data_IF_755771139199
#
_entry.id   IF_755771139199
#
_cell.length_a   1.000
_cell.length_b   1.000
_cell.length_c   1.000
_cell.angle_alpha   90.00
_cell.angle_beta   90.00
_cell.angle_gamma   90.00
#
_symmetry.space_group_name_H-M   'P 1'
#
loop_
_entity.id
_entity.type
_entity.pdbx_description
1 polymer ?
#
# COMPACT_ATOMS: atom_id res chain seq x y z
N UNK A 1 37.92 -21.44 -42.06
CA UNK A 1 38.28 -20.95 -40.61
C UNK A 1 37.97 -19.83 -40.53
N UNK A 2 39.12 -18.80 -41.96
CA UNK A 2 38.88 -17.25 -41.48
C UNK A 2 38.16 -16.55 -41.83
N UNK A 3 37.26 -16.63 -42.52
CA UNK A 3 35.70 -15.96 -42.91
C UNK A 3 34.85 -16.10 -41.41
N UNK A 4 35.20 -17.20 -40.76
CA UNK A 4 34.08 -17.27 -39.82
C UNK A 4 34.97 -16.33 -38.52
N UNK A 5 35.96 -16.26 -38.09
CA UNK A 5 36.56 -15.47 -37.49
C UNK A 5 36.15 -13.99 -37.66
N UNK A 6 36.61 -13.41 -39.24
CA UNK A 6 36.10 -12.02 -39.40
C UNK A 6 34.55 -11.71 -38.96
N UNK A 7 33.79 -12.91 -39.19
CA UNK A 7 32.31 -12.75 -38.92
C UNK A 7 31.65 -12.95 -37.49
N UNK A 8 32.89 -13.40 -36.28
CA UNK A 8 32.69 -13.50 -35.07
C UNK A 8 33.36 -12.06 -34.31
N UNK A 9 34.32 -11.47 -35.25
CA UNK A 9 35.15 -10.30 -34.88
C UNK A 9 34.12 -9.04 -35.18
N UNK A 10 33.38 -8.77 -35.86
CA UNK A 10 32.69 -7.97 -36.67
C UNK A 10 31.23 -8.08 -36.23
N UNK A 11 30.62 -9.05 -35.29
CA UNK A 11 29.47 -9.42 -34.44
C UNK A 11 29.86 -8.85 -33.24
N UNK A 12 31.27 -9.30 -32.19
CA UNK A 12 31.35 -8.74 -31.12
C UNK A 12 31.70 -6.99 -31.12
N UNK A 13 32.10 -6.62 -32.29
CA UNK A 13 32.24 -4.92 -32.78
C UNK A 13 30.76 -4.19 -33.01
N UNK A 14 29.80 -5.16 -33.89
CA UNK A 14 28.85 -4.62 -33.50
C UNK A 14 27.70 -4.67 -32.65
N UNK A 15 28.39 -5.69 -31.70
CA UNK A 15 27.68 -6.03 -30.24
C UNK A 15 28.00 -4.54 -29.31
N UNK A 16 29.38 -4.47 -29.27
CA UNK A 16 30.10 -3.54 -28.39
C UNK A 16 30.12 -1.61 -29.26
N UNK A 17 29.59 -1.54 -30.34
CA UNK A 17 29.21 0.02 -30.78
C UNK A 17 27.52 -0.39 -30.41
N UNK A 18 27.02 -1.00 -30.15
CA UNK A 18 25.07 -0.99 -29.89
C UNK A 18 25.29 -1.02 -28.38
N UNK A 19 26.14 -1.10 -27.77
CA UNK A 19 25.88 -2.10 -25.95
C UNK A 19 26.49 0.23 -26.05
N UNK A 20 27.36 0.87 -26.74
CA UNK A 20 27.64 2.08 -26.73
C UNK A 20 27.02 3.21 -26.80
N UNK A 21 25.98 2.66 -27.18
CA UNK A 21 24.40 3.75 -28.29
C UNK A 21 23.47 3.64 -27.12
N UNK A 22 23.17 2.97 -26.28
CA UNK A 22 21.99 2.93 -25.28
C UNK A 22 22.80 3.61 -24.40
N UNK A 23 22.28 5.02 -23.96
CA UNK A 23 22.34 5.63 -22.83
C UNK A 23 21.67 4.75 -21.28
N UNK A 24 22.48 5.07 -20.61
CA UNK A 24 22.70 4.43 -19.33
C UNK A 24 22.97 3.15 -18.88
N UNK A 25 23.34 2.06 -19.81
CA UNK A 25 23.32 0.79 -19.59
C UNK A 25 25.02 0.90 -18.87
N UNK A 26 24.69 0.28 -17.47
CA UNK A 26 26.48 0.45 -17.03
C UNK A 26 26.18 -1.45 -16.63
N UNK A 27 27.45 -1.49 -16.56
CA UNK A 27 28.49 -2.75 -16.01
C UNK A 27 27.19 -3.37 -14.59
N UNK A 28 27.29 -2.78 -13.97
CA UNK A 28 26.67 -2.92 -12.30
C UNK A 28 25.23 -3.29 -13.04
N UNK A 29 24.01 -2.46 -13.83
CA UNK A 29 23.10 -2.53 -14.24
C UNK A 29 22.93 -3.98 -14.66
N UNK A 30 23.14 -4.14 -15.81
CA UNK A 30 23.21 -5.26 -16.21
C UNK A 30 23.49 -6.77 -15.49
N UNK A 31 24.24 -6.59 -14.29
CA UNK A 31 24.46 -7.48 -13.73
C UNK A 31 23.75 -7.73 -12.42
N UNK A 32 23.02 -6.53 -12.02
CA UNK A 32 21.77 -6.29 -11.28
C UNK A 32 20.85 -6.92 -11.55
N UNK A 33 20.46 -6.43 -12.93
CA UNK A 33 19.00 -6.85 -13.74
C UNK A 33 19.14 -8.84 -13.88
N UNK A 34 20.36 -8.93 -14.04
CA UNK A 34 20.79 -10.37 -14.30
C UNK A 34 20.48 -11.02 -13.14
N UNK A 35 20.90 -10.44 -11.89
CA UNK A 35 21.00 -11.40 -11.03
C UNK A 35 19.06 -11.38 -10.19
N UNK A 36 19.05 -10.14 -10.36
CA UNK A 36 17.23 -10.11 -10.19
C UNK A 36 16.21 -11.17 -11.00
N UNK A 37 16.64 -11.61 -12.26
CA UNK A 37 15.90 -12.99 -12.82
C UNK A 37 16.25 -13.40 -12.38
N UNK A 38 17.62 -14.08 -11.80
CA UNK A 38 17.71 -14.98 -10.68
C UNK A 38 16.83 -15.52 -9.63
N UNK A 39 16.92 -14.40 -8.83
CA UNK A 39 16.66 -13.73 -7.46
C UNK A 39 14.81 -14.41 -7.45
N UNK A 40 13.96 -13.70 -8.77
CA UNK A 40 12.50 -14.15 -8.58
C UNK A 40 12.53 -15.10 -9.17
N UNK A 41 12.98 -16.44 -9.70
CA UNK A 41 13.15 -17.28 -9.68
C UNK A 41 13.29 -18.23 -8.52
N UNK A 42 13.77 -17.61 -7.98
CA UNK A 42 13.92 -19.02 -6.97
C UNK A 42 12.23 -18.78 -5.91
N UNK A 43 12.15 -20.25 -5.51
CA UNK A 43 11.09 -20.41 -5.18
C UNK A 43 10.91 -19.93 -3.76
N UNK A 44 9.96 -19.17 -3.06
CA UNK A 44 9.72 -18.39 -1.78
C UNK A 44 9.51 -19.20 -0.70
N UNK A 45 10.18 -20.42 -0.61
CA UNK A 45 10.66 -21.39 0.70
C UNK A 45 12.27 -21.57 0.66
N UNK A 46 12.83 -20.69 -0.40
CA UNK A 46 14.47 -20.73 -0.92
C UNK A 46 15.30 -19.53 -0.50
N UNK A 47 14.29 -18.23 -0.57
CA UNK A 47 14.75 -17.42 -0.58
C UNK A 47 13.96 -16.70 0.58
N UNK A 48 14.46 -15.01 0.92
CA UNK A 48 14.14 -14.21 2.17
C UNK A 48 12.47 -14.17 1.68
N UNK A 49 11.35 -14.15 2.45
CA UNK A 49 10.41 -13.53 2.18
C UNK A 49 10.14 -12.27 1.83
N UNK A 50 9.84 -11.39 1.40
CA UNK A 50 9.61 -10.15 0.86
C UNK A 50 8.00 -9.77 1.30
N UNK A 51 7.93 -8.45 2.56
CA UNK A 51 6.85 -8.63 3.11
C UNK A 51 6.44 -6.68 2.59
N UNK A 52 5.18 -6.55 2.05
CA UNK A 52 4.85 -4.81 1.78
C UNK A 52 4.11 -4.53 3.17
N UNK A 53 4.30 -3.29 3.50
CA UNK A 53 3.58 -2.31 4.31
C UNK A 53 2.89 -1.01 3.72
N UNK A 54 1.55 -0.69 3.73
CA UNK A 54 1.30 0.14 3.36
C UNK A 54 0.25 1.12 4.28
N UNK A 55 0.43 2.51 4.22
CA UNK A 55 0.32 3.65 4.81
C UNK A 55 -1.37 3.90 5.07
N UNK A 56 -1.89 3.91 6.14
CA UNK A 56 -3.29 4.37 5.75
C UNK A 56 -2.89 6.20 5.26
N UNK A 57 -4.03 6.60 4.29
CA UNK A 57 -3.63 8.01 3.99
C UNK A 57 -4.90 8.78 2.76
N UNK A 58 -6.22 8.27 3.26
CA UNK A 58 -7.28 8.41 2.72
C UNK A 58 -7.24 8.38 0.84
N UNK A 59 -7.40 9.29 0.36
CA UNK A 59 -7.51 9.61 -1.00
C UNK A 59 -5.55 9.73 -1.74
N UNK A 60 -4.73 10.28 -0.85
CA UNK A 60 -3.25 10.06 -0.98
C UNK A 60 -2.89 8.70 -1.27
N UNK A 61 -3.76 7.62 0.31
CA UNK A 61 -3.36 6.26 0.30
C UNK A 61 -3.47 5.64 -1.31
N UNK A 62 -4.36 6.22 -2.29
CA UNK A 62 -4.16 5.44 -3.56
C UNK A 62 -2.88 5.67 -4.40
N UNK A 63 -1.77 6.35 -4.07
CA UNK A 63 -0.76 6.26 -4.45
C UNK A 63 -0.16 4.80 -4.03
N UNK A 64 -0.65 4.00 -3.40
CA UNK A 64 -0.42 2.54 -3.69
C UNK A 64 -0.50 1.69 -4.80
N UNK A 65 -1.04 2.47 -5.28
CA UNK A 65 -1.47 1.55 -6.44
C UNK A 65 -0.89 1.85 -7.69
N UNK A 66 -0.31 2.92 -7.75
CA UNK A 66 0.81 3.14 -8.76
C UNK A 66 2.30 2.73 -8.44
N UNK A 67 2.36 2.20 -6.71
CA UNK A 67 3.89 1.61 -6.16
C UNK A 67 3.53 -0.22 -6.77
N UNK A 68 2.53 -0.57 -6.15
CA UNK A 68 1.98 -1.71 -6.78
C UNK A 68 2.49 -2.07 -7.73
N UNK A 69 1.86 -1.48 -9.09
CA UNK A 69 1.81 -1.04 -10.56
C UNK A 69 3.78 -1.64 -11.12
N UNK A 70 4.37 -0.53 -10.56
CA UNK A 70 5.86 -0.20 -10.61
C UNK A 70 6.18 -1.44 -10.22
N UNK A 71 5.70 -2.17 -8.84
CA UNK A 71 6.90 -3.47 -7.99
C UNK A 71 6.23 -5.19 -8.71
N UNK A 72 5.16 -4.50 -9.37
CA UNK A 72 4.28 -6.11 -9.98
C UNK A 72 4.94 -5.84 -11.89
N UNK A 73 5.37 -4.73 -12.10
CA UNK A 73 6.02 -4.83 -13.62
C UNK A 73 7.65 -4.83 -13.30
N UNK A 74 7.90 -4.74 -12.55
CA UNK A 74 9.44 -5.26 -11.92
C UNK A 74 9.53 -7.14 -11.34
N UNK A 75 8.32 -7.91 -11.81
CA UNK A 75 8.36 -9.21 -10.93
C UNK A 75 8.90 -9.31 -9.41
N UNK A 76 8.23 -8.07 -8.28
CA UNK A 76 8.65 -8.08 -7.05
C UNK A 76 7.43 -9.41 -6.22
N UNK A 77 8.61 -10.35 -5.91
CA UNK A 77 7.56 -11.09 -5.95
C UNK A 77 7.25 -10.48 -4.11
N UNK A 78 6.02 -10.64 -3.74
CA UNK A 78 5.27 -10.34 -2.34
C UNK A 78 5.01 -11.40 -1.44
N UNK A 79 5.27 -11.29 -0.77
CA UNK A 79 5.21 -13.23 0.32
C UNK A 79 4.27 -12.69 1.53
N UNK A 80 4.78 -11.42 1.76
CA UNK A 80 3.09 -11.06 2.85
C UNK A 80 3.10 -9.78 2.72
N UNK A 81 1.62 -9.08 2.80
CA UNK A 81 1.09 -7.95 2.94
C UNK A 81 0.19 -7.28 4.36
N UNK A 82 0.36 -6.33 4.72
CA UNK A 82 -0.72 -5.47 5.58
C UNK A 82 -0.86 -4.09 5.08
N UNK A 83 -1.94 -3.55 5.63
CA UNK A 83 -2.26 -2.29 5.08
C UNK A 83 -3.51 -1.44 6.22
N UNK A 84 -3.24 -0.47 6.59
CA UNK A 84 -4.33 0.37 7.33
C UNK A 84 -5.31 1.27 6.49
N UNK A 85 -6.45 1.63 6.68
CA UNK A 85 -7.37 2.18 6.11
C UNK A 85 -7.11 2.33 4.50
N UNK A 86 -6.87 2.91 3.67
CA UNK A 86 -7.00 3.05 2.44
C UNK A 86 -5.74 2.18 2.14
N UNK A 87 -4.92 2.04 2.55
CA UNK A 87 -3.85 0.96 2.59
C UNK A 87 -4.65 -0.52 2.69
N UNK A 88 -5.44 -0.13 3.56
CA UNK A 88 -6.64 -2.07 3.61
C UNK A 88 -7.18 -2.24 2.38
N UNK A 89 -7.50 -1.28 2.02
CA UNK A 89 -8.79 -1.92 0.91
C UNK A 89 -7.62 -1.65 -0.68
N UNK A 90 -6.47 -0.96 -0.53
CA UNK A 90 -5.85 -1.53 -1.86
C UNK A 90 -5.26 -2.53 -1.67
N UNK A 91 -4.67 -2.83 -0.59
CA UNK A 91 -3.65 -3.96 -0.20
C UNK A 91 -4.26 -5.28 -0.42
N UNK A 92 -5.52 -5.28 0.55
CA UNK A 92 -6.60 -6.48 0.29
C UNK A 92 -6.75 -6.52 -1.38
N UNK A 93 -7.42 -6.11 -1.98
CA UNK A 93 -7.79 -5.99 -3.13
C UNK A 93 -6.40 -6.60 -4.09
N UNK A 94 -5.38 -6.36 -3.79
CA UNK A 94 -4.53 -6.80 -4.56
C UNK A 94 -3.86 -8.26 -3.82
N UNK A 95 -3.78 -8.49 -2.46
CA UNK A 95 -3.72 -9.70 -2.05
C UNK A 95 -5.01 -10.61 -2.32
N UNK A 96 -6.36 -10.31 -3.16
CA UNK A 96 -7.24 -11.56 -3.50
C UNK A 96 -6.81 -11.82 -5.34
N UNK A 97 -5.64 -10.81 -5.47
CA UNK A 97 -5.47 -11.70 -7.08
C UNK A 97 -5.60 -10.51 -8.00
N UNK A 98 -6.43 -9.23 -7.88
CA UNK A 98 -6.82 -8.35 -8.66
C UNK A 98 -5.43 -7.43 -8.80
N UNK A 99 -4.96 -7.73 -10.21
CA UNK A 99 -4.04 -6.73 -10.69
C UNK A 99 -3.93 -5.32 -10.62
N UNK A 100 -2.90 -4.21 -10.52
CA UNK A 100 -3.11 -3.13 -10.72
C UNK A 100 -3.68 -2.16 -11.55
N UNK A 101 -3.97 -2.73 -12.60
CA UNK A 101 -4.81 -1.89 -13.70
C UNK A 101 -6.03 -1.62 -13.55
N UNK A 102 -6.62 -3.10 -12.39
CA UNK A 102 -8.33 -3.89 -12.04
C UNK A 102 -8.59 -2.36 -10.87
N UNK A 103 -7.15 -2.46 -10.17
CA UNK A 103 -7.19 -1.23 -9.18
C UNK A 103 -7.50 0.25 -9.42
N UNK A 104 -7.02 0.81 -10.28
CA UNK A 104 -7.10 1.90 -11.52
C UNK A 104 -8.11 2.00 -11.74
N UNK A 105 -8.78 0.90 -12.44
CA UNK A 105 -9.99 0.64 -13.13
C UNK A 105 -11.06 1.22 -11.51
N UNK A 106 -11.18 0.79 -10.88
CA UNK A 106 -12.39 0.77 -9.51
C UNK A 106 -11.70 2.27 -8.61
N UNK A 107 -10.60 2.84 -9.13
CA UNK A 107 -10.13 4.28 -8.71
C UNK A 107 -11.18 4.77 -9.27
N UNK A 108 -11.15 4.62 -10.86
CA UNK A 108 -11.65 5.97 -12.18
C UNK A 108 -13.30 5.88 -11.57
N UNK A 109 -13.62 4.96 -11.32
CA UNK A 109 -15.43 4.46 -10.97
C UNK A 109 -15.73 4.64 -9.41
N UNK A 110 -14.94 4.82 -8.43
CA UNK A 110 -15.25 4.99 -7.38
C UNK A 110 -16.70 6.29 -7.45
N UNK A 111 -17.83 6.28 -7.34
CA UNK A 111 -18.72 7.30 -7.03
C UNK A 111 -18.93 7.14 -5.38
N UNK A 112 -18.26 8.76 -4.98
CA UNK A 112 -18.19 9.19 -3.74
C UNK A 112 -19.35 9.25 -3.11
N UNK A 113 -20.45 9.82 -3.90
CA UNK A 113 -21.80 9.89 -3.24
C UNK A 113 -22.59 8.72 -3.01
N UNK A 114 -21.95 7.65 -3.60
CA UNK A 114 -22.76 6.10 -3.09
C UNK A 114 -22.34 5.77 -1.68
N UNK A 115 -21.13 6.05 -1.47
CA UNK A 115 -19.79 5.66 -0.56
C UNK A 115 -19.57 6.30 0.65
N UNK A 116 -20.18 7.84 0.36
CA UNK A 116 -20.30 8.87 1.42
C UNK A 116 -21.21 8.91 2.08
N UNK A 117 -21.94 9.16 3.45
CA UNK A 117 -22.92 9.57 3.97
C UNK A 117 -23.62 10.04 3.16
N UNK A 118 -25.04 10.06 3.13
CA UNK A 118 -25.86 10.86 2.48
C UNK A 118 -26.30 11.84 3.47
N UNK A 119 -26.04 13.40 3.45
CA UNK A 119 -25.85 14.34 4.50
C UNK A 119 -27.24 14.96 3.40
N UNK A 120 -27.90 14.09 3.45
CA UNK A 120 -29.33 14.37 3.36
C UNK A 120 -30.09 14.87 4.76
N UNK A 121 -31.02 15.92 3.89
CA UNK A 121 -31.96 16.52 5.64
C UNK A 121 -32.43 15.51 6.46
N UNK A 122 -32.39 14.47 6.21
CA UNK A 122 -32.61 13.53 7.29
C UNK A 122 -31.11 13.50 8.00
N UNK A 123 -29.61 12.85 6.89
CA UNK A 123 -29.22 12.60 7.79
C UNK A 123 -28.68 13.81 8.62
N UNK A 124 -28.75 15.08 8.12
CA UNK A 124 -28.41 16.21 9.05
C UNK A 124 -28.96 15.95 10.25
N UNK A 125 -30.45 16.05 10.40
CA UNK A 125 -31.48 15.66 11.20
C UNK A 125 -31.37 14.84 12.19
N UNK A 126 -31.02 13.67 11.84
CA UNK A 126 -30.17 12.11 12.82
C UNK A 126 -28.89 13.21 13.43
N UNK A 127 -28.25 13.74 12.94
CA UNK A 127 -26.42 14.19 13.07
C UNK A 127 -27.16 15.18 14.30
N UNK A 128 -28.03 16.08 14.10
CA UNK A 128 -27.79 17.34 14.86
C UNK A 128 -29.19 16.78 16.00
N UNK A 129 -30.11 16.49 15.82
CA UNK A 129 -30.71 15.88 17.13
C UNK A 129 -30.40 14.66 17.71
N UNK A 130 -30.09 13.47 16.56
CA UNK A 130 -30.46 12.17 17.46
C UNK A 130 -28.63 11.98 18.16
N UNK A 131 -28.01 13.00 17.29
CA UNK A 131 -26.28 12.74 17.77
C UNK A 131 -25.96 11.46 17.28
N UNK A 132 -26.29 11.15 16.11
CA UNK A 132 -25.55 9.41 15.27
C UNK A 132 -25.38 9.77 14.25
N UNK A 133 -23.95 9.00 13.52
CA UNK A 133 -23.24 9.30 12.90
C UNK A 133 -23.93 7.95 11.68
N UNK A 134 -23.19 8.09 10.46
CA UNK A 134 -24.23 7.66 9.15
C UNK A 134 -23.09 6.17 9.48
N UNK A 135 -23.90 4.98 9.07
CA UNK A 135 -23.16 3.74 8.90
C UNK A 135 -22.69 3.63 7.67
N UNK A 136 -21.28 3.23 7.34
CA UNK A 136 -19.85 2.78 6.67
C UNK A 136 -20.33 1.29 5.93
N UNK A 137 -21.63 0.73 6.11
CA UNK A 137 -22.18 -0.47 5.06
C UNK A 137 -21.99 -0.11 3.88
N UNK A 138 -22.05 1.06 3.24
CA UNK A 138 -21.90 1.51 1.40
C UNK A 138 -20.71 0.92 1.15
N UNK A 139 -19.10 1.66 1.66
CA UNK A 139 -17.88 0.82 1.74
C UNK A 139 -18.08 -0.54 1.45
N UNK A 140 -18.50 -1.04 3.02
CA UNK A 140 -18.57 -2.82 3.22
C UNK A 140 -19.22 -3.37 1.61
N UNK A 141 -20.25 -2.97 1.15
CA UNK A 141 -21.02 -3.14 -0.15
C UNK A 141 -19.77 -2.95 -1.36
N UNK A 142 -19.36 -1.41 -1.30
CA UNK A 142 -18.83 -1.37 -3.10
C UNK A 142 -17.79 -2.24 -2.80
N UNK A 143 -17.03 -2.99 -1.14
CA UNK A 143 -15.80 -3.98 -1.48
C UNK A 143 -16.13 -4.75 -1.79
N UNK A 144 -17.52 -5.47 -1.18
CA UNK A 144 -18.15 -7.00 -1.91
C UNK A 144 -17.97 -7.15 -3.24
N UNK A 145 -18.94 -6.03 -3.93
CA UNK A 145 -18.75 -5.82 -5.23
C UNK A 145 -17.72 -5.91 -6.30
N UNK A 146 -16.65 -5.95 -5.68
CA UNK A 146 -15.36 -5.99 -6.83
C UNK A 146 -14.54 -7.38 -6.33
N UNK A 147 -14.93 -7.65 -5.31
CA UNK A 147 -14.25 -9.34 -4.92
C UNK A 147 -15.10 -10.42 -4.44
N UNK A 148 -16.52 -10.16 -4.32
CA UNK A 148 -17.55 -11.02 -3.47
C UNK A 148 -16.96 -10.74 -1.43
N UNK A 149 -17.56 -11.82 -1.48
CA UNK A 149 -17.69 -12.11 0.60
C UNK A 149 -16.27 -13.04 0.64
N UNK A 150 -15.64 -12.48 0.59
CA UNK A 150 -14.23 -13.45 0.84
C UNK A 150 -13.07 -13.72 2.16
N UNK A 151 -12.84 -14.33 2.41
CA UNK A 151 -11.99 -14.48 3.89
C UNK A 151 -10.52 -14.27 3.78
N UNK A 152 -9.74 -14.39 4.52
CA UNK A 152 -8.52 -13.71 4.29
C UNK A 152 -7.69 -15.16 4.58
N UNK A 153 -8.66 -16.43 4.81
CA UNK A 153 -7.86 -17.74 4.05
C UNK A 153 -7.88 -17.97 2.71
N UNK A 154 -8.52 -17.02 1.65
CA UNK A 154 -8.76 -17.15 0.20
C UNK A 154 -8.25 -16.09 -0.20
N UNK A 155 -7.17 -15.52 0.12
CA UNK A 155 -5.98 -14.66 -0.29
C UNK A 155 -4.95 -14.91 -0.88
N UNK A 156 -4.65 -14.43 -2.33
CA UNK A 156 -3.68 -15.06 -2.88
C UNK A 156 -2.09 -14.90 -1.73
N UNK A 157 -2.17 -13.90 -1.44
CA UNK A 157 -1.09 -13.35 -0.41
C UNK A 157 -1.48 -13.07 1.30
N UNK A 158 -0.98 -13.67 1.87
CA UNK A 158 -1.66 -13.63 3.14
C UNK A 158 -1.18 -12.19 3.64
N UNK A 159 -2.27 -11.77 4.15
CA UNK A 159 -2.89 -10.17 4.07
C UNK A 159 -3.40 -9.82 5.58
N UNK A 160 -2.98 -8.49 6.62
CA UNK A 160 -3.54 -8.66 7.71
C UNK A 160 -3.63 -6.92 7.71
N UNK A 161 -4.63 -6.76 8.80
CA UNK A 161 -5.07 -4.93 8.81
C UNK A 161 -5.47 -5.04 10.49
N UNK A 162 -5.52 -3.82 10.77
CA UNK A 162 -5.89 -3.09 11.80
C UNK A 162 -6.92 -2.35 12.12
N UNK A 163 -7.99 -2.25 13.22
CA UNK A 163 -8.89 -1.59 13.62
C UNK A 163 -8.58 -1.17 15.25
N UNK A 164 -9.53 0.14 15.44
CA UNK A 164 -8.70 0.40 17.16
C UNK A 164 -10.32 0.17 18.00
N UNK A 165 -10.43 -0.36 18.81
CA UNK A 165 -11.68 -0.46 19.44
C UNK A 165 -12.00 0.96 20.45
N UNK A 166 -13.29 1.24 20.42
CA UNK A 166 -13.35 2.76 20.60
C UNK A 166 -13.21 2.41 22.39
N UNK A 167 -13.71 1.70 23.10
CA UNK A 167 -14.12 1.45 24.48
C UNK A 167 -12.85 1.21 25.17
N UNK A 168 -11.88 0.75 24.63
CA UNK A 168 -10.35 -0.23 25.39
C UNK A 168 -9.16 0.92 24.39
N UNK A 169 -9.66 0.99 23.26
CA UNK A 169 -8.09 1.60 22.94
C UNK A 169 -7.38 1.01 22.19
N UNK A 170 -7.56 -0.28 22.34
CA UNK A 170 -6.66 -1.16 21.65
C UNK A 170 -6.53 -1.56 19.99
N UNK A 171 -5.27 -1.74 20.02
CA UNK A 171 -5.67 -2.48 18.59
C UNK A 171 -6.24 -3.53 18.46
N UNK A 172 -6.88 -3.66 16.98
CA UNK A 172 -7.41 -5.33 17.07
C UNK A 172 -7.12 -5.32 15.93
N UNK A 173 -6.70 -6.74 15.44
CA UNK A 173 -5.63 -7.19 14.45
C UNK A 173 -6.52 -7.87 13.53
N UNK A 174 -6.71 -7.94 12.65
CA UNK A 174 -7.39 -8.86 11.49
C UNK A 174 -6.28 -9.64 10.28
N UNK A 175 -6.43 -11.11 10.58
CA UNK A 175 -5.47 -11.75 9.96
C UNK A 175 -6.71 -12.90 9.10
N UNK A 176 -7.81 -13.04 9.68
CA UNK A 176 -8.60 -14.16 9.74
C UNK A 176 -9.62 -13.75 9.49
N UNK A 177 -10.85 -14.55 9.14
CA UNK A 177 -12.04 -14.56 9.14
C UNK A 177 -12.41 -13.19 7.98
N UNK A 178 -13.72 -12.87 7.85
CA UNK A 178 -14.27 -12.22 6.86
C UNK A 178 -13.65 -10.83 6.87
N UNK A 179 -13.21 -11.11 5.22
CA UNK A 179 -12.30 -10.02 5.12
C UNK A 179 -13.16 -8.58 5.07
N UNK A 180 -14.41 -8.35 4.44
CA UNK A 180 -15.21 -6.99 4.19
C UNK A 180 -15.80 -6.15 5.46
N UNK A 181 -15.66 -7.17 6.38
CA UNK A 181 -15.80 -6.61 7.72
C UNK A 181 -14.40 -6.13 8.41
N UNK A 182 -13.34 -6.32 8.11
CA UNK A 182 -11.82 -6.54 8.85
C UNK A 182 -11.56 -4.92 7.83
N UNK A 183 -11.43 -4.79 6.80
CA UNK A 183 -11.21 -3.67 5.58
C UNK A 183 -12.25 -2.27 5.84
N UNK A 184 -13.92 -2.84 5.88
CA UNK A 184 -14.68 -1.60 6.39
C UNK A 184 -14.26 -1.39 8.19
N UNK A 185 -13.69 -1.85 8.86
CA UNK A 185 -13.45 -1.51 10.09
C UNK A 185 -12.21 -0.92 10.34
N UNK A 186 -10.97 -0.75 9.40
CA UNK A 186 -10.10 -0.38 9.37
C UNK A 186 -10.06 0.84 9.01
N UNK A 187 -11.06 1.10 7.79
CA UNK A 187 -11.04 2.70 7.28
C UNK A 187 -12.78 3.26 7.64
N UNK A 188 -12.87 3.03 8.58
CA UNK A 188 -14.01 3.55 9.71
C UNK A 188 -13.76 4.69 10.00
N UNK A 189 -13.65 5.86 9.55
CA UNK A 189 -13.14 7.12 9.98
C UNK A 189 -13.87 7.90 11.64
N UNK A 190 -13.02 7.62 12.41
CA UNK A 190 -13.37 8.34 13.58
C UNK A 190 -14.33 9.75 13.73
N UNK A 191 -15.84 10.25 14.36
CA UNK A 191 -16.53 11.35 13.74
C UNK A 191 -17.23 11.79 12.28
N UNK A 192 -16.67 10.45 11.45
CA UNK A 192 -17.37 10.42 10.23
C UNK A 192 -18.31 9.26 10.03
N UNK A 193 -18.13 8.06 10.61
CA UNK A 193 -18.74 7.04 10.57
C UNK A 193 -19.17 6.66 12.49
N UNK A 194 -20.71 6.09 12.30
CA UNK A 194 -21.17 5.10 13.47
C UNK A 194 -19.71 3.81 13.19
N UNK A 195 -19.22 3.85 14.35
CA UNK A 195 -18.17 2.66 14.75
C UNK A 195 -18.77 1.35 14.32
N UNK A 196 -18.11 0.00 13.36
CA UNK A 196 -18.34 -1.08 13.45
C UNK A 196 -18.56 -1.67 14.38
N UNK A 197 -19.94 -2.48 14.68
CA UNK A 197 -19.84 -3.12 15.76
C UNK A 197 -19.57 -4.44 15.49
N UNK A 198 -18.24 -5.46 15.90
CA UNK A 198 -17.91 -6.46 15.97
C UNK A 198 -17.37 -7.31 16.85
N UNK A 199 -17.83 -8.64 17.55
CA UNK A 199 -17.92 -9.45 18.12
C UNK A 199 -17.47 -8.29 19.36
N UNK A 200 -18.57 -7.84 20.00
CA UNK A 200 -18.94 -7.09 20.71
C UNK A 200 -18.26 -5.75 21.56
N UNK A 201 -17.25 -5.81 20.38
CA UNK A 201 -16.34 -4.38 20.15
C UNK A 201 -16.71 -3.50 19.47
N UNK A 202 -16.34 -2.19 19.29
CA UNK A 202 -17.09 -0.88 18.67
C UNK A 202 -15.57 -0.31 18.12
N UNK A 203 -15.41 -0.67 16.73
CA UNK A 203 -14.46 -0.54 15.50
C UNK A 203 -14.31 0.39 15.10
N UNK A 204 -13.15 1.82 15.14
CA UNK A 204 -13.11 2.60 14.26
C UNK A 204 -11.30 2.53 13.41
N UNK A 205 -11.28 3.15 12.36
CA UNK A 205 -10.19 3.00 11.44
C UNK A 205 -8.81 2.70 12.49
N UNK A 206 -8.33 1.89 11.65
CA UNK A 206 -6.92 1.34 12.70
C UNK A 206 -5.65 2.49 12.52
N UNK A 207 -5.78 3.94 11.66
CA UNK A 207 -4.70 4.42 11.86
C UNK A 207 -4.72 5.83 13.06
N UNK A 208 -5.14 5.22 13.99
CA UNK A 208 -5.49 5.89 15.61
C UNK A 208 -4.64 5.11 16.11
N UNK A 209 -3.97 4.02 15.95
CA UNK A 209 -3.42 2.97 16.84
C UNK A 209 -2.32 2.34 15.92
N UNK A 210 -2.29 2.09 14.37
CA UNK A 210 -1.47 1.43 13.64
C UNK A 210 -1.25 2.13 12.58
N UNK A 211 -0.58 3.33 11.87
CA UNK A 211 -0.69 4.25 10.55
C UNK A 211 -0.23 3.03 9.47
N UNK A 212 1.22 3.27 9.97
CA UNK A 212 2.15 1.90 9.07
C UNK A 212 2.46 0.96 9.92
N UNK A 213 1.86 -0.34 8.96
CA UNK A 213 1.38 -1.88 9.81
C UNK A 213 2.94 -2.62 9.52
N UNK A 214 4.21 -1.98 9.85
CA UNK A 214 5.28 -2.93 9.35
C UNK A 214 5.29 -4.01 10.16
N UNK A 215 4.81 -4.32 12.04
CA UNK A 215 4.78 -5.15 12.70
C UNK A 215 3.86 -6.37 12.20
N UNK A 216 2.62 -6.05 11.24
CA UNK A 216 1.54 -6.48 10.79
C UNK A 216 2.60 -7.71 9.73
N UNK A 217 2.99 -7.10 8.94
CA UNK A 217 3.75 -7.90 7.76
C UNK A 217 4.92 -8.68 8.43
N UNK A 218 5.87 -8.21 9.54
CA UNK A 218 6.61 -9.13 10.08
C UNK A 218 6.19 -10.67 10.53
N UNK A 219 4.59 -9.82 12.14
CA UNK A 219 4.16 -11.13 12.19
C UNK A 219 3.81 -11.93 10.76
N UNK A 220 3.92 -12.00 9.83
CA UNK A 220 3.29 -12.64 8.86
C UNK A 220 4.80 -14.12 8.48
N UNK A 221 6.04 -13.42 8.93
CA UNK A 221 6.99 -13.57 8.78
C UNK A 221 8.06 -13.45 7.69
N UNK A 222 7.61 -12.26 6.98
CA UNK A 222 8.49 -11.06 6.21
C UNK A 222 9.77 -11.24 6.78
N UNK A 223 10.82 -12.00 6.15
CA UNK A 223 12.22 -11.19 6.45
C UNK A 223 12.88 -10.04 6.00
N UNK A 224 12.65 -9.46 5.04
CA UNK A 224 12.43 -8.66 4.72
C UNK A 224 11.46 -7.36 4.38
N UNK A 225 10.96 -5.96 4.45
CA UNK A 225 9.95 -5.44 4.64
C UNK A 225 10.19 -3.86 3.91
N UNK A 226 9.30 -3.61 2.93
CA UNK A 226 9.48 -2.42 1.85
C UNK A 226 8.19 -2.01 2.77
N UNK A 227 8.38 -0.67 3.23
CA UNK A 227 7.16 0.50 3.50
C UNK A 227 6.77 1.29 2.41
N UNK A 228 5.48 1.16 1.75
CA UNK A 228 4.98 2.30 0.79
C UNK A 228 4.24 3.78 1.68
N UNK A 229 4.60 4.64 2.21
CA UNK A 229 4.47 5.65 3.13
C UNK A 229 4.06 6.89 2.18
N UNK A 230 3.21 7.44 2.57
CA UNK A 230 2.05 8.56 2.47
C UNK A 230 2.46 9.44 3.12
N UNK A 231 3.22 10.50 2.77
CA UNK A 231 3.95 11.35 4.04
C UNK A 231 3.09 12.41 4.52
N UNK A 232 2.83 13.02 5.71
CA UNK A 232 2.16 13.87 6.06
C UNK A 232 2.49 15.46 6.16
N UNK A 233 2.01 16.40 5.41
CA UNK A 233 2.39 17.56 5.07
C UNK A 233 1.45 18.56 6.37
N UNK A 234 2.56 19.05 6.81
CA UNK A 234 1.82 19.82 8.13
C UNK A 234 1.58 21.62 7.79
N UNK A 235 2.55 22.20 6.60
CA UNK A 235 3.01 23.38 6.14
C UNK A 235 1.08 24.30 5.58
N UNK A 236 0.78 23.24 5.67
CA UNK A 236 -0.40 24.01 4.79
C UNK A 236 -1.86 24.58 6.04
N UNK A 237 -2.34 25.67 5.23
CA UNK A 237 -3.23 26.51 6.43
C UNK A 237 -4.00 25.38 7.36
N UNK A 238 -4.18 26.38 8.43
CA UNK A 238 -4.81 25.74 10.08
C UNK A 238 -6.51 25.62 9.40
N UNK A 239 -7.00 24.63 9.64
CA UNK A 239 -8.05 23.51 10.00
C UNK A 239 -9.04 24.90 10.29
N UNK A 240 -9.77 25.03 9.33
CA UNK A 240 -11.18 26.05 9.66
C UNK A 240 -12.57 25.34 10.47
N UNK A 241 -12.39 23.71 9.85
CA UNK A 241 -13.90 23.51 10.76
C UNK A 241 -13.37 22.22 12.19
N UNK A 242 -14.21 22.01 12.43
CA UNK A 242 -14.28 20.87 13.98
C UNK A 242 -13.58 19.79 13.22
N UNK A 243 -14.18 19.07 12.14
CA UNK A 243 -13.97 18.10 11.41
C UNK A 243 -12.33 17.74 11.48
N UNK A 244 -12.22 18.99 10.36
CA UNK A 244 -11.28 19.38 9.99
C UNK A 244 -9.86 19.34 10.82
N UNK A 245 -10.02 19.67 12.10
CA UNK A 245 -9.63 20.10 13.16
C UNK A 245 -8.80 18.61 13.73
N UNK A 246 -9.97 18.00 13.66
CA UNK A 246 -9.31 16.16 14.36
C UNK A 246 -9.02 15.53 13.46
N UNK A 247 -9.25 15.88 12.05
CA UNK A 247 -8.50 14.88 11.20
C UNK A 247 -6.86 15.54 11.43
N UNK A 248 -7.14 16.77 11.61
CA UNK A 248 -5.87 16.99 11.36
C UNK A 248 -4.76 17.16 12.64
N UNK A 249 -5.47 16.84 14.26
CA UNK A 249 -4.46 16.26 15.03
C UNK A 249 -4.44 14.59 14.72
N UNK A 250 -5.26 13.63 14.57
CA UNK A 250 -5.37 12.04 13.72
C UNK A 250 -3.50 12.59 12.80
N UNK A 251 -3.66 13.42 12.01
CA UNK A 251 -2.82 13.21 11.17
C UNK A 251 -1.40 13.58 11.58
N UNK A 252 -1.04 14.65 12.54
CA UNK A 252 0.07 14.61 13.31
C UNK A 252 0.64 13.54 13.81
N UNK A 253 -0.55 12.64 15.01
CA UNK A 253 -0.38 11.51 15.71
C UNK A 253 0.40 10.55 14.50
N UNK A 254 -0.27 10.29 13.17
CA UNK A 254 0.03 9.32 12.29
C UNK A 254 1.38 9.85 11.78
N UNK A 255 1.73 10.82 11.50
CA UNK A 255 3.07 11.27 11.32
C UNK A 255 4.48 10.96 12.24
N UNK A 256 4.40 10.67 13.63
CA UNK A 256 5.11 10.18 14.87
C UNK A 256 5.10 8.96 14.35
N UNK A 257 3.58 7.77 14.15
CA UNK A 257 3.87 6.37 14.16
C UNK A 257 4.12 6.38 12.75
N UNK A 258 3.92 7.37 11.90
CA UNK A 258 4.92 6.57 10.28
C UNK A 258 6.77 6.46 10.31
N UNK A 259 6.94 7.79 11.66
CA UNK A 259 8.45 7.72 11.33
C UNK A 259 8.74 6.68 12.43
N UNK A 260 8.63 6.08 13.75
CA UNK A 260 8.44 5.05 14.61
C UNK A 260 8.14 3.82 13.85
N UNK A 261 7.49 3.42 13.18
CA UNK A 261 7.38 2.18 12.18
C UNK A 261 8.15 2.07 10.88
N UNK A 262 8.68 3.01 10.24
CA UNK A 262 8.99 3.10 9.17
C UNK A 262 10.93 2.64 9.58
N UNK A 263 11.41 3.01 10.61
CA UNK A 263 12.63 2.81 11.00
C UNK A 263 12.46 1.30 11.14
N UNK A 264 11.84 0.34 11.39
CA UNK A 264 11.54 -0.76 11.46
C UNK A 264 11.43 -1.67 10.05
N UNK A 265 11.11 -1.27 9.00
CA UNK A 265 11.06 -1.48 7.33
C UNK A 265 12.61 -1.39 6.69
N UNK A 266 12.69 -2.62 6.22
CA UNK A 266 14.20 -2.52 5.41
C UNK A 266 14.18 -1.29 4.30
N UNK A 267 13.40 -1.03 3.46
CA UNK A 267 13.23 0.16 2.81
C UNK A 267 11.89 0.60 2.66
N UNK A 268 11.87 2.15 2.28
CA UNK A 268 11.03 2.92 2.42
C UNK A 268 10.82 3.63 0.79
N UNK A 269 9.91 3.46 0.67
CA UNK A 269 8.85 4.09 -0.75
C UNK A 269 8.17 5.27 -0.68
N UNK A 270 9.03 6.47 -0.48
CA UNK A 270 8.11 7.92 0.35
C UNK A 270 7.07 8.44 -1.35
N UNK A 271 5.98 8.55 -1.07
CA UNK A 271 4.77 8.86 -1.95
C UNK A 271 4.47 10.37 -1.41
N UNK A 272 5.55 11.42 -1.79
CA UNK A 272 5.31 12.63 -1.45
C UNK A 272 3.63 13.09 -1.91
N UNK A 273 2.87 13.07 -2.04
CA UNK A 273 1.38 13.44 -2.09
C UNK A 273 0.73 14.72 -1.11
N UNK A 274 2.01 15.43 -1.34
CA UNK A 274 2.00 16.60 -0.06
C UNK A 274 1.06 17.46 -0.62
N UNK A 275 0.45 17.85 -1.57
CA UNK A 275 -0.79 18.55 -2.45
C UNK A 275 -1.72 18.15 -2.62
N UNK A 276 -2.37 17.21 -2.19
CA UNK A 276 -3.53 16.19 -1.91
C UNK A 276 -4.26 16.33 -0.22
N UNK A 277 -4.76 16.79 -0.31
CA UNK A 277 -6.10 16.68 0.98
C UNK A 277 -6.52 14.62 0.74
N UNK A 278 -6.64 14.70 2.70
CA UNK A 278 -7.08 13.43 2.85
C UNK A 278 -8.15 13.02 2.06
N UNK A 279 -9.33 13.80 1.83
CA UNK A 279 -10.93 14.08 1.46
C UNK A 279 -11.11 14.52 -0.23
N UNK A 280 -9.94 14.79 -0.46
CA UNK A 280 -9.78 15.36 -2.05
C UNK A 280 -10.17 13.81 -2.57
N UNK A 281 -11.31 13.84 -3.54
CA UNK A 281 -11.70 12.54 -3.86
C UNK A 281 -11.59 13.07 -5.79
N UNK A 282 -11.18 13.99 -6.11
CA UNK A 282 -11.03 14.00 -7.42
C UNK A 282 -9.47 14.06 -7.73
N UNK A 283 -8.84 13.92 -6.88
CA UNK A 283 -7.30 13.70 -6.99
C UNK A 283 -6.83 12.20 -6.68
N UNK A 284 -7.41 11.34 -7.19
CA UNK A 284 -7.14 9.65 -6.62
C UNK A 284 -6.25 9.45 -7.76
N UNK A 285 -6.35 9.92 -8.76
CA UNK A 285 -5.66 9.40 -10.19
C UNK A 285 -4.02 10.17 -9.50
N UNK A 286 -3.90 11.58 -9.19
CA UNK A 286 -3.03 12.25 -9.36
C UNK A 286 -2.07 11.58 -7.85
N UNK A 287 -2.60 11.01 -7.38
CA UNK A 287 -2.39 10.61 -6.21
C UNK A 287 -1.53 9.26 -6.60
N UNK A 288 -2.23 8.42 -7.67
CA UNK A 288 -1.39 6.82 -7.90
C UNK A 288 0.04 7.41 -9.46
N UNK A 289 -0.58 8.18 -9.96
CA UNK A 289 0.52 8.81 -10.73
C UNK A 289 1.93 9.27 -9.66
N UNK A 290 1.30 10.12 -8.88
CA UNK A 290 2.92 10.17 -7.78
C UNK A 290 3.75 8.71 -7.10
N UNK A 291 2.62 7.70 -6.79
CA UNK A 291 3.02 6.59 -6.60
C UNK A 291 4.09 6.01 -7.75
N UNK A 292 3.19 5.67 -8.76
CA UNK A 292 4.28 5.54 -9.89
C UNK A 292 5.67 6.22 -10.02
N UNK A 293 5.55 7.26 -10.15
CA UNK A 293 6.83 8.16 -10.32
C UNK A 293 7.68 8.03 -8.98
N UNK A 294 7.21 7.95 -7.33
CA UNK A 294 8.32 7.42 -6.59
C UNK A 294 8.41 6.09 -6.71
N UNK A 295 7.73 5.28 -6.75
CA UNK A 295 8.70 3.73 -7.16
C UNK A 295 9.36 3.49 -8.15
N UNK A 296 9.33 4.53 -9.48
CA UNK A 296 10.24 4.25 -10.84
C UNK A 296 11.70 4.68 -10.20
N UNK A 297 11.34 5.78 -9.42
CA UNK A 297 12.82 6.53 -8.76
C UNK A 297 13.88 5.49 -8.00
N UNK A 298 12.78 5.13 -7.02
CA UNK A 298 13.37 3.87 -6.06
C UNK A 298 13.28 2.02 -6.24
N UNK A 299 13.13 1.89 -7.70
CA UNK A 299 12.77 0.48 -7.85
C UNK A 299 14.04 -0.10 -7.68
N UNK A 300 15.45 0.72 -8.43
CA UNK A 300 16.80 0.17 -8.65
C UNK A 300 17.51 -0.60 -7.56
N UNK A 301 17.18 0.93 -6.60
CA UNK A 301 18.14 0.74 -5.29
C UNK A 301 17.11 -0.46 -4.71
N UNK A 302 16.17 -0.41 -4.70
CA UNK A 302 15.34 -1.68 -3.97
C UNK A 302 15.69 -3.13 -4.21
N UNK A 303 15.66 -3.08 -5.89
CA UNK A 303 16.33 -4.31 -5.87
C UNK A 303 17.44 -4.57 -5.38
N UNK A 304 18.51 -3.90 -5.43
CA UNK A 304 20.13 -3.94 -5.02
C UNK A 304 20.14 -4.06 -3.67
N UNK A 305 19.11 -3.47 -2.91
CA UNK A 305 19.31 -3.50 -1.33
C UNK A 305 18.54 -5.13 -1.24
N UNK A 306 17.69 -5.38 -1.78
CA UNK A 306 17.20 -7.03 -1.55
C UNK A 306 17.99 -7.86 -1.97
N UNK A 307 18.71 -7.67 -3.25
CA UNK A 307 19.71 -9.20 -3.69
C UNK A 307 21.21 -9.04 -2.68
N UNK A 308 21.65 -7.61 -1.97
CA UNK A 308 22.07 -7.69 -0.91
C UNK A 308 21.48 -8.30 0.14
N UNK A 309 20.69 -8.30 0.95
CA UNK A 309 19.96 -8.99 2.15
C UNK A 309 19.83 -10.64 1.64
N UNK A 310 19.63 -10.83 0.77
CA UNK A 310 19.22 -12.05 0.13
C UNK A 310 21.01 -12.97 0.08
N UNK A 311 22.02 -12.53 -0.04
CA UNK A 311 23.08 -12.98 0.09
C UNK A 311 23.47 -12.58 1.51
N UNK A 312 23.12 -11.62 2.34
CA UNK A 312 23.51 -11.77 3.67
C UNK A 312 23.29 -13.31 4.22
N UNK A 313 21.77 -13.16 3.79
CA UNK A 313 20.54 -14.14 4.48
C UNK A 313 20.83 -15.76 3.62
N UNK A 314 21.57 -16.00 2.88
CA UNK A 314 22.05 -17.19 2.66
C UNK A 314 23.68 -17.63 3.43
N UNK A 315 24.25 -16.86 3.50
CA UNK A 315 25.87 -16.81 4.50
C UNK A 315 25.81 -16.67 5.24
N UNK A 316 24.38 -16.51 6.26
CA UNK A 316 24.20 -16.91 7.62
C UNK A 316 23.21 -17.86 8.29
N UNK A 317 22.95 -18.75 6.84
CA UNK A 317 22.60 -19.98 7.92
C UNK A 317 23.17 -20.68 7.04
#
# INVERSE_FOLDING_TARGET
MKKLRTFLSLAVMFLSSALWALPNVTEDGILRDFLWEEFISVPANQRPKIGLALTAGGVRGFAHVGVLEVLNNAGMPIDAMAGTSMGAVIGSLYAAGLPPQELWEIGKHINFKKITPDFNLMGLFKFLFLQKLPSSQNLQSFFNEQIGHIRFEDLEIPFATAAMDVKTGEQVIFDSGPLDIAVRASMNLPGVFDPVEYRHRYLVDGAVVNYLPVNLVKNQGADYIIASVTPLDFSSQVPKTVAAYLLRIGDVRGAAMIEESAQKANFVIQNRVLDISTLELDKLHQAGEIGIRSANKEIKDLQEDILLFAIDHVVQK
#
